data_IF_764865958317
#
_entry.id   IF_764865958317
#
_cell.length_a   1.000
_cell.length_b   1.000
_cell.length_c   1.000
_cell.angle_alpha   90.00
_cell.angle_beta   90.00
_cell.angle_gamma   90.00
#
_symmetry.space_group_name_H-M   'P 1'
#
loop_
_entity.id
_entity.type
_entity.pdbx_description
1 polymer ?
#
# COMPACT_ATOMS: atom_id res chain seq x y z
N UNK A 1 -1.88 18.77 1.01
CA UNK A 1 -2.30 17.84 1.63
C UNK A 1 -1.68 17.56 3.42
N UNK A 2 -2.58 17.13 3.89
CA UNK A 2 -1.52 16.83 5.46
C UNK A 2 -1.53 15.97 5.37
N UNK A 3 0.26 15.90 6.14
CA UNK A 3 0.87 14.45 6.61
C UNK A 3 -0.08 13.99 7.64
N UNK A 4 -0.20 11.85 7.61
CA UNK A 4 -0.96 11.65 9.14
C UNK A 4 0.69 11.41 9.91
N UNK A 5 2.02 11.56 9.83
CA UNK A 5 3.26 11.57 10.29
C UNK A 5 3.78 12.18 9.82
N UNK A 6 4.80 12.71 10.43
CA UNK A 6 6.20 13.32 9.58
C UNK A 6 7.28 12.97 10.39
N UNK A 7 7.98 11.63 10.64
CA UNK A 7 9.54 11.91 11.38
C UNK A 7 10.76 11.55 10.87
N UNK A 8 11.95 11.58 10.75
CA UNK A 8 13.38 11.26 10.63
C UNK A 8 13.33 10.26 9.91
N UNK A 9 12.16 9.22 9.71
CA UNK A 9 12.07 7.66 9.65
C UNK A 9 11.31 7.31 8.46
N UNK A 10 10.21 8.06 8.69
CA UNK A 10 8.94 7.92 7.64
C UNK A 10 8.52 9.05 7.34
N UNK A 11 7.82 8.89 6.46
CA UNK A 11 6.32 9.82 5.51
C UNK A 11 5.43 9.14 5.61
N UNK A 12 4.28 9.31 6.55
CA UNK A 12 2.88 8.73 6.02
C UNK A 12 1.95 9.51 5.71
N UNK A 13 1.37 9.45 4.52
CA UNK A 13 0.24 10.08 4.18
C UNK A 13 -1.01 9.00 4.04
N UNK A 14 -2.18 9.15 4.81
CA UNK A 14 -3.37 8.60 5.08
C UNK A 14 -4.02 9.18 4.19
N UNK A 15 -5.10 8.43 3.27
CA UNK A 15 -5.93 8.72 2.30
C UNK A 15 -7.07 8.25 2.56
N UNK A 16 -8.52 8.60 3.16
CA UNK A 16 -9.99 8.46 3.43
C UNK A 16 -10.57 8.35 1.85
N UNK A 17 -11.25 7.24 0.97
CA UNK A 17 -11.57 7.14 -0.31
C UNK A 17 -12.99 6.14 0.00
N UNK A 18 -13.80 6.93 -1.22
CA UNK A 18 -15.11 6.17 -1.49
C UNK A 18 -16.00 6.11 0.03
N UNK A 19 -17.24 5.49 -0.54
CA UNK A 19 -18.54 5.83 0.27
C UNK A 19 -18.10 5.25 1.81
N UNK A 20 -17.51 4.14 1.82
CA UNK A 20 -17.29 3.54 2.21
C UNK A 20 -16.25 3.87 3.43
N UNK A 21 -15.38 5.26 3.08
CA UNK A 21 -14.66 5.97 3.77
C UNK A 21 -13.13 4.98 3.95
N UNK A 22 -12.49 3.51 3.10
CA UNK A 22 -11.46 2.84 3.17
C UNK A 22 -10.34 3.74 3.41
N UNK A 23 -9.05 3.55 3.79
CA UNK A 23 -8.04 4.19 3.65
C UNK A 23 -6.74 3.51 3.00
N UNK A 24 -6.22 4.17 2.06
CA UNK A 24 -5.22 4.01 1.23
C UNK A 24 -3.84 4.77 2.03
N UNK A 25 -2.99 4.71 1.40
CA UNK A 25 -1.35 4.96 2.69
C UNK A 25 -0.69 4.96 1.61
N UNK A 26 0.31 6.17 1.60
CA UNK A 26 2.09 6.12 1.52
C UNK A 26 2.94 6.14 2.52
N UNK A 27 4.05 5.01 2.20
CA UNK A 27 4.82 4.94 2.92
C UNK A 27 6.22 5.61 2.42
N UNK A 28 6.37 6.96 2.79
CA UNK A 28 7.48 7.67 1.86
C UNK A 28 9.10 7.68 3.05
N UNK A 29 9.90 7.00 2.09
CA UNK A 29 11.45 7.88 2.55
C UNK A 29 11.51 9.65 2.52
N UNK A 30 11.51 9.81 3.56
CA UNK A 30 11.91 11.24 3.73
C UNK A 30 13.02 11.83 2.62
N UNK A 31 14.13 11.27 2.78
CA UNK A 31 15.45 11.23 2.27
C UNK A 31 15.37 11.17 0.34
N UNK A 32 14.78 10.19 0.17
CA UNK A 32 14.63 9.65 -1.63
C UNK A 32 13.22 10.24 -1.91
N UNK A 33 12.52 10.26 -1.42
CA UNK A 33 10.84 10.23 -1.64
C UNK A 33 10.41 9.28 -2.60
N UNK A 34 11.22 7.92 -2.03
CA UNK A 34 10.63 6.56 -2.96
C UNK A 34 9.73 6.19 -1.77
N UNK A 35 8.70 5.91 -2.43
CA UNK A 35 7.35 5.36 -1.56
C UNK A 35 7.13 4.25 -1.91
N UNK A 36 6.18 3.49 -0.82
CA UNK A 36 5.46 2.49 -1.23
C UNK A 36 4.11 3.36 -1.24
N UNK A 37 3.06 2.84 -2.07
CA UNK A 37 1.36 3.15 -2.36
C UNK A 37 0.85 1.97 -1.83
N UNK A 38 -0.08 2.12 -0.66
CA UNK A 38 -0.89 0.31 0.17
C UNK A 38 -2.46 0.73 -0.41
N UNK A 39 -3.21 -0.30 -0.84
CA UNK A 39 -4.54 -0.44 -0.85
C UNK A 39 -4.87 0.35 -1.88
N UNK A 40 -5.42 -0.07 -3.38
CA UNK A 40 -6.02 0.87 -4.44
C UNK A 40 -7.51 0.63 -4.13
N UNK A 41 -8.01 1.13 -2.80
CA UNK A 41 -9.70 1.39 -2.79
C UNK A 41 -10.26 1.45 -3.96
N UNK A 42 -10.42 3.26 -4.39
CA UNK A 42 -11.44 3.38 -4.96
C UNK A 42 -11.12 4.46 -6.21
N UNK A 43 -11.15 6.41 -5.76
CA UNK A 43 -10.92 7.04 -6.95
C UNK A 43 -9.11 7.37 -7.04
N UNK A 44 -9.05 6.55 -8.36
CA UNK A 44 -7.76 6.70 -8.86
C UNK A 44 -7.14 8.11 -8.89
N UNK A 45 -8.04 9.18 -9.29
CA UNK A 45 -7.02 10.62 -9.33
C UNK A 45 -7.32 11.20 -7.90
N UNK A 46 -7.83 10.61 -6.80
CA UNK A 46 -7.92 11.55 -5.90
C UNK A 46 -6.35 10.52 -4.48
N UNK A 47 -6.20 9.57 -4.89
CA UNK A 47 -5.33 8.68 -4.74
C UNK A 47 -3.93 9.03 -5.58
N UNK A 48 -4.11 9.33 -6.51
CA UNK A 48 -2.37 9.69 -7.42
C UNK A 48 -2.09 11.66 -6.89
N UNK A 49 -3.51 12.05 -6.61
CA UNK A 49 -3.25 13.78 -6.32
C UNK A 49 -2.71 13.52 -4.95
N UNK A 50 -3.44 12.84 -4.20
CA UNK A 50 -2.56 12.50 -2.82
C UNK A 50 -1.02 11.82 -2.58
N UNK A 51 -0.63 11.44 -4.16
CA UNK A 51 0.87 10.92 -4.04
C UNK A 51 1.57 11.98 -4.46
N UNK A 52 1.26 13.47 -4.91
CA UNK A 52 1.98 14.73 -5.49
C UNK A 52 3.46 14.65 -4.32
N UNK A 53 4.70 14.95 -5.07
CA UNK A 53 5.79 14.64 -4.62
C UNK A 53 6.82 13.86 -4.31
N UNK A 54 5.88 12.55 -3.73
CA UNK A 54 6.06 11.23 -4.24
C UNK A 54 6.50 10.17 -4.93
N UNK A 55 7.90 9.35 -5.37
CA UNK A 55 8.18 8.46 -6.26
C UNK A 55 7.67 7.31 -5.29
N UNK A 56 6.23 7.17 -5.90
CA UNK A 56 5.92 5.98 -5.92
C UNK A 56 6.69 4.85 -6.77
N UNK A 57 7.58 3.47 -6.12
CA UNK A 57 8.08 2.32 -6.59
C UNK A 57 7.27 1.24 -6.57
N UNK A 58 5.98 0.99 -6.14
CA UNK A 58 5.03 -0.27 -6.33
C UNK A 58 4.28 0.15 -5.35
N UNK A 59 2.98 -0.27 -5.89
CA UNK A 59 2.03 -1.11 -5.31
C UNK A 59 1.64 -1.89 -4.88
N UNK A 60 1.67 -1.74 -3.25
CA UNK A 60 1.22 -2.82 -2.26
C UNK A 60 -0.26 -3.21 -1.94
N UNK A 61 -0.90 -4.45 -2.24
CA UNK A 61 -2.24 -4.53 -1.43
C UNK A 61 -2.04 -5.45 0.11
N UNK A 62 -2.46 -4.97 0.72
CA UNK A 62 -2.98 -5.81 1.85
C UNK A 62 -3.74 -6.87 2.19
N UNK A 63 -4.94 -6.76 0.97
CA UNK A 63 -5.64 -8.37 0.96
C UNK A 63 -7.11 -7.94 -0.14
N UNK A 64 -7.20 -8.99 -0.93
CA UNK A 64 -8.06 -9.34 -2.29
C UNK A 64 -9.60 -8.54 -2.02
N UNK A 65 -9.81 -7.94 -1.39
CA UNK A 65 -10.68 -7.42 -1.14
C UNK A 65 -12.08 -6.72 -1.99
N UNK A 66 -12.83 -6.47 -2.26
CA UNK A 66 -13.92 -5.85 -3.27
C UNK A 66 -13.22 -3.95 -2.97
N UNK A 67 -13.39 -3.69 -1.97
CA UNK A 67 -13.27 -2.06 -2.05
C UNK A 67 -11.89 -1.41 -1.26
N UNK A 68 -10.77 -2.27 -1.42
CA UNK A 68 -9.69 -2.15 -1.81
C UNK A 68 -8.78 -2.61 -3.09
N UNK A 69 -9.47 -2.66 -3.59
CA UNK A 69 -8.81 -2.79 -5.19
C UNK A 69 -9.13 -2.64 -6.70
N UNK A 70 -10.65 -1.46 -6.27
CA UNK A 70 -10.93 -0.76 -7.19
C UNK A 70 -10.19 0.59 -8.00
N UNK A 71 -9.07 0.96 -8.07
CA UNK A 71 -7.89 1.65 -8.44
C UNK A 71 -7.21 0.75 -8.88
N UNK A 72 -6.84 -0.91 -8.64
CA UNK A 72 -5.46 -1.21 -8.59
C UNK A 72 -5.22 -1.30 -10.34
N UNK A 73 -6.44 -1.31 -10.90
CA UNK A 73 -5.87 -1.24 -12.84
C UNK A 73 -4.75 -0.10 -13.28
N UNK A 74 -6.62 0.68 -13.03
CA UNK A 74 -6.00 1.92 -13.56
C UNK A 74 -4.41 3.08 -12.54
N UNK A 75 -4.39 2.45 -11.58
CA UNK A 75 -3.03 2.81 -10.95
C UNK A 75 -2.13 2.54 -11.30
N UNK A 76 -2.01 1.05 -11.25
CA UNK A 76 -0.63 0.01 -12.03
C UNK A 76 -0.56 0.64 -13.73
N UNK A 77 -1.57 0.99 -14.50
CA UNK A 77 -1.12 1.35 -15.87
C UNK A 77 -0.54 2.56 -16.17
N UNK A 78 -1.41 3.52 -15.02
CA UNK A 78 -0.37 5.32 -14.84
C UNK A 78 0.62 4.77 -14.37
N UNK A 79 1.24 4.64 -13.37
CA UNK A 79 2.17 4.65 -12.45
C UNK A 79 3.27 3.56 -13.49
N UNK A 80 2.93 2.63 -14.04
CA UNK A 80 3.83 1.79 -14.47
C UNK A 80 4.91 1.00 -13.75
N UNK A 81 4.47 0.78 -12.34
CA UNK A 81 5.20 0.27 -11.05
C UNK A 81 4.65 -1.20 -10.55
N UNK A 82 5.31 -1.96 -9.91
CA UNK A 82 4.56 -3.42 -9.87
C UNK A 82 3.49 -3.22 -8.66
N UNK A 83 2.85 -4.45 -8.77
CA UNK A 83 2.15 -4.84 -7.65
C UNK A 83 2.27 -5.87 -6.69
N UNK A 84 2.42 -6.19 -5.69
CA UNK A 84 2.93 -6.60 -5.11
C UNK A 84 1.67 -7.22 -3.80
N UNK A 85 1.93 -8.50 -3.98
CA UNK A 85 0.51 -8.86 -2.83
C UNK A 85 0.70 -10.33 -2.74
N UNK A 86 -0.30 -10.59 -1.48
CA UNK A 86 0.07 -12.52 -1.10
C UNK A 86 -0.61 -13.13 -2.02
N UNK A 87 0.06 -14.10 -2.71
CA UNK A 87 -0.75 -14.95 -3.97
C UNK A 87 -2.10 -15.83 -3.38
N UNK A 88 -2.40 -15.92 -1.86
CA UNK A 88 -3.56 -16.31 -1.10
C UNK A 88 -5.21 -15.59 -1.41
N UNK A 89 -4.97 -14.91 -2.68
CA UNK A 89 -6.47 -13.49 -2.50
C UNK A 89 -6.62 -13.56 -4.13
N UNK A 90 -7.37 -13.00 -4.85
CA UNK A 90 -8.35 -12.75 -5.82
C UNK A 90 -7.79 -11.01 -5.74
N UNK A 91 -7.61 -11.18 -7.01
CA UNK A 91 -6.64 -9.39 -7.40
C UNK A 91 -7.94 -9.26 -9.01
N UNK A 92 -8.00 -8.14 -9.12
CA UNK A 92 -8.72 -7.54 -10.39
C UNK A 92 -7.76 -7.97 -11.67
N UNK A 93 -6.34 -7.93 -11.37
CA UNK A 93 -5.24 -8.15 -12.20
C UNK A 93 -4.14 -8.86 -11.54
N UNK A 94 -3.36 -9.17 -12.34
CA UNK A 94 -2.09 -10.22 -11.97
C UNK A 94 -1.56 -9.17 -11.19
N UNK A 95 -0.60 -9.65 -9.73
CA UNK A 95 0.26 -9.80 -9.35
C UNK A 95 1.33 -9.50 -10.09
N UNK A 96 2.41 -8.72 -9.57
CA UNK A 96 3.79 -8.83 -10.37
C UNK A 96 4.68 -9.87 -9.61
N UNK A 97 4.74 -9.55 -8.35
CA UNK A 97 5.58 -10.02 -7.10
C UNK A 97 4.19 -10.44 -5.81
N UNK A 98 5.27 -12.09 -5.49
CA UNK A 98 4.10 -12.58 -4.66
C UNK A 98 5.13 -12.36 -2.97
N UNK A 99 4.38 -11.52 -2.22
CA UNK A 99 5.19 -11.12 -0.36
C UNK A 99 4.43 -12.10 0.04
N UNK A 100 5.51 -12.85 0.75
CA UNK A 100 5.41 -14.02 1.75
C UNK A 100 5.49 -13.85 3.68
N UNK A 101 5.54 -14.77 3.98
CA UNK A 101 5.55 -13.79 5.88
C UNK A 101 6.73 -13.86 5.76
N UNK A 102 7.13 -12.93 6.93
CA UNK A 102 8.35 -12.02 7.10
C UNK A 102 9.38 -11.82 5.94
N UNK A 103 8.88 -11.36 4.60
CA UNK A 103 9.67 -10.98 3.35
C UNK A 103 9.82 -8.77 3.83
N UNK A 104 10.54 -9.02 3.34
CA UNK A 104 10.35 -7.34 3.08
C UNK A 104 10.48 -6.50 1.85
N UNK A 105 9.74 -5.76 1.87
CA UNK A 105 9.39 -4.58 0.53
C UNK A 105 10.55 -3.09 0.92
N UNK A 106 11.49 -2.99 0.17
CA UNK A 106 12.09 -2.18 -0.04
C UNK A 106 11.64 -1.10 -0.58
N UNK A 107 12.07 0.36 0.00
CA UNK A 107 11.64 1.59 -0.68
C UNK A 107 13.01 2.65 -0.36
N UNK A 108 13.33 3.41 -1.15
CA UNK A 108 14.73 4.45 -0.83
C UNK A 108 15.27 3.28 0.14
N UNK A 109 16.12 3.87 1.23
CA UNK A 109 16.69 3.73 2.80
C UNK A 109 16.04 2.36 3.41
N UNK A 110 14.36 2.49 2.88
CA UNK A 110 13.65 1.90 4.28
C UNK A 110 13.09 0.76 3.81
N UNK A 111 11.82 -0.18 4.53
CA UNK A 111 11.76 -1.57 4.32
C UNK A 111 10.54 -1.55 4.86
N UNK A 112 9.64 -2.11 4.30
CA UNK A 112 8.08 -2.73 5.32
C UNK A 112 8.65 -4.21 5.33
N UNK A 113 8.42 -4.54 6.93
CA UNK A 113 8.49 -6.04 6.83
C UNK A 113 7.27 -6.37 6.68
N UNK A 114 6.56 -7.80 5.90
CA UNK A 114 5.71 -8.30 5.48
C UNK A 114 5.17 -9.37 6.72
N UNK A 115 4.11 -9.31 7.34
CA UNK A 115 3.57 -10.38 8.07
C UNK A 115 2.39 -10.44 7.80
N UNK A 116 2.34 -11.96 7.42
CA UNK A 116 0.91 -13.04 6.62
C UNK A 116 -0.01 -12.65 8.34
N UNK A 117 -1.17 -12.58 7.93
CA UNK A 117 -2.11 -12.11 9.18
C UNK A 117 -3.43 -12.77 8.49
N UNK A 118 -3.54 -14.10 8.19
CA UNK A 118 -4.93 -14.32 7.43
C UNK A 118 -5.75 -14.34 9.23
N UNK A 119 -7.21 -14.14 8.02
CA UNK A 119 -8.04 -13.50 9.38
C UNK A 119 -9.23 -13.39 8.18
N UNK A 120 -9.67 -11.82 8.11
CA UNK A 120 -10.38 -11.53 6.95
C UNK A 120 -10.39 -12.03 6.17
N UNK A 121 -8.79 -12.35 5.11
CA UNK A 121 -9.34 -12.67 4.16
C UNK A 121 -8.22 -13.54 4.27
N UNK A 122 -7.84 -15.06 3.53
CA UNK A 122 -6.71 -16.13 4.27
C UNK A 122 -5.22 -15.81 3.34
N UNK A 123 -5.17 -14.80 2.67
CA UNK A 123 -3.76 -14.09 2.00
C UNK A 123 -3.79 -12.85 2.69
N UNK A 124 -4.50 -12.26 3.57
CA UNK A 124 -4.17 -10.72 4.06
C UNK A 124 -2.93 -10.63 4.95
N UNK A 125 -2.59 -9.59 4.98
CA UNK A 125 -0.95 -8.90 5.21
C UNK A 125 -0.98 -7.60 6.56
N UNK A 126 -0.14 -7.56 7.16
CA UNK A 126 -0.13 -6.90 7.89
C UNK A 126 1.62 -5.73 7.21
N UNK A 127 1.68 -4.69 7.10
CA UNK A 127 2.88 -4.40 6.81
C UNK A 127 3.67 -3.14 8.00
N UNK A 128 5.13 -4.04 8.47
CA UNK A 128 5.46 -3.17 9.81
C UNK A 128 6.39 -1.81 9.02
N UNK A 129 6.43 -0.91 9.76
CA UNK A 129 7.77 -0.22 8.76
C UNK A 129 7.96 0.54 10.46
N UNK A 130 9.27 0.43 10.79
CA UNK A 130 9.72 0.83 12.34
C UNK A 130 9.01 0.91 13.61
N UNK A 131 7.75 1.66 14.02
CA UNK A 131 7.17 1.32 15.21
C UNK A 131 5.53 1.61 14.06
N UNK A 132 5.07 1.35 13.06
CA UNK A 132 3.73 2.00 11.94
C UNK A 132 3.30 0.44 11.99
N UNK A 133 2.01 0.31 11.94
CA UNK A 133 1.99 -1.27 11.85
C UNK A 133 0.54 -0.54 10.67
N UNK A 134 0.61 -1.06 9.33
CA UNK A 134 -0.41 -0.74 8.34
C UNK A 134 -1.37 -2.29 8.74
N UNK A 135 -2.55 -2.26 9.10
CA UNK A 135 -3.08 -3.71 9.62
C UNK A 135 -3.68 -4.32 8.14
N UNK A 136 -4.46 -3.43 7.03
CA UNK A 136 -5.29 -3.95 6.42
C UNK A 136 -6.67 -4.02 7.68
N UNK A 137 -7.56 -5.25 6.85
CA UNK A 137 -8.86 -5.23 7.47
C UNK A 137 -8.57 -6.42 8.70
N UNK A 138 -7.12 -6.76 9.26
CA UNK A 138 -6.51 -7.53 10.13
C UNK A 138 -7.50 -7.06 11.93
N UNK A 139 -7.07 -5.66 12.09
CA UNK A 139 -7.32 -5.06 13.69
C UNK A 139 -8.63 -4.09 13.58
#
# INVERSE_FOLDING_TARGET
MKHHYVGDDLILRKIRVGHMENNSYVLEDPESHDALFIDACFEADTLEAACEGANIVAIVQTHGHFDHVQALADLKERWNVPVLAHPGEDYPISIDEELQDTSSVAFGSKSALVLHTPGHTPGGICLLVGRHLISGDTL
#
